data_IF_690779167766
#
_entry.id   IF_690779167766
#
_cell.length_a   1.000
_cell.length_b   1.000
_cell.length_c   1.000
_cell.angle_alpha   90.00
_cell.angle_beta   90.00
_cell.angle_gamma   90.00
#
_symmetry.space_group_name_H-M   'P 1'
#
loop_
_entity.id
_entity.type
_entity.pdbx_description
1 polymer ?
#
# COMPACT_ATOMS: atom_id res chain seq x y z
N UNK A 1 -65.11 -45.27 -19.72
CA UNK A 1 -64.26 -44.69 -18.44
C UNK A 1 -62.99 -43.64 -20.18
N UNK A 2 -63.26 -42.49 -19.22
CA UNK A 2 -62.18 -41.51 -19.65
C UNK A 2 -61.20 -41.82 -18.73
N UNK A 3 -60.21 -41.64 -19.10
CA UNK A 3 -58.71 -40.84 -18.23
C UNK A 3 -58.30 -39.65 -19.10
N UNK A 4 -58.63 -39.35 -17.80
CA UNK A 4 -57.77 -37.50 -17.78
C UNK A 4 -56.36 -37.53 -17.30
N UNK A 5 -55.55 -37.14 -18.26
CA UNK A 5 -54.06 -36.90 -18.44
C UNK A 5 -53.93 -36.01 -17.37
N UNK A 6 -52.35 -35.43 -16.46
CA UNK A 6 -52.36 -34.23 -15.95
C UNK A 6 -51.85 -33.47 -16.86
N UNK A 7 -52.52 -31.88 -16.47
CA UNK A 7 -51.80 -31.15 -17.55
C UNK A 7 -50.31 -30.53 -17.17
N UNK A 8 -49.45 -30.83 -18.01
CA UNK A 8 -47.64 -30.00 -18.26
C UNK A 8 -47.90 -28.54 -17.79
N UNK A 9 -47.78 -27.99 -16.65
CA UNK A 9 -47.24 -27.02 -16.51
C UNK A 9 -45.90 -26.60 -17.04
N UNK A 10 -46.49 -25.24 -18.39
CA UNK A 10 -45.45 -25.04 -19.10
C UNK A 10 -43.74 -24.76 -18.43
N UNK A 11 -42.80 -24.99 -18.90
CA UNK A 11 -41.34 -24.67 -18.34
C UNK A 11 -41.27 -23.41 -17.76
N UNK A 12 -41.81 -22.40 -18.82
CA UNK A 12 -42.29 -20.60 -18.71
C UNK A 12 -42.44 -20.59 -17.31
N UNK A 13 -43.54 -21.16 -16.88
CA UNK A 13 -43.84 -20.39 -15.92
C UNK A 13 -43.13 -21.12 -14.35
N UNK A 14 -42.88 -22.38 -14.90
CA UNK A 14 -41.74 -22.64 -13.61
C UNK A 14 -40.68 -21.81 -13.22
N UNK A 15 -40.23 -21.45 -14.82
CA UNK A 15 -39.08 -20.13 -14.58
C UNK A 15 -39.23 -19.17 -13.98
N UNK A 16 -40.56 -18.39 -14.21
CA UNK A 16 -41.82 -17.40 -13.60
C UNK A 16 -41.24 -17.19 -12.12
N UNK A 17 -41.91 -18.74 -11.30
CA UNK A 17 -41.78 -18.87 -10.29
C UNK A 17 -40.40 -19.25 -9.60
N UNK A 18 -39.31 -20.18 -9.70
CA UNK A 18 -38.54 -19.42 -9.59
C UNK A 18 -37.19 -18.65 -9.19
N UNK A 19 -37.52 -17.30 -10.48
CA UNK A 19 -36.84 -16.39 -10.54
C UNK A 19 -37.66 -15.66 -9.25
N UNK A 20 -38.38 -15.36 -9.17
CA UNK A 20 -39.42 -14.61 -8.55
C UNK A 20 -39.15 -14.57 -6.73
N UNK A 21 -38.74 -16.17 -6.63
CA UNK A 21 -38.57 -16.47 -5.03
C UNK A 21 -36.79 -16.45 -5.23
N UNK A 22 -36.38 -16.51 -5.62
CA UNK A 22 -34.17 -16.20 -5.84
C UNK A 22 -34.00 -14.49 -5.70
N UNK A 23 -35.12 -13.86 -6.32
CA UNK A 23 -35.20 -12.29 -6.11
C UNK A 23 -35.79 -12.21 -5.08
N UNK A 24 -36.28 -12.24 -4.53
CA UNK A 24 -36.75 -12.12 -3.24
C UNK A 24 -35.80 -12.51 -1.89
N UNK A 25 -35.57 -14.07 -2.03
CA UNK A 25 -34.64 -14.06 -0.80
C UNK A 25 -32.95 -12.91 -1.10
N UNK A 26 -32.32 -12.80 -2.40
CA UNK A 26 -31.51 -12.38 -2.30
C UNK A 26 -31.96 -10.42 -2.11
N UNK A 27 -33.13 -10.10 -2.00
CA UNK A 27 -33.31 -8.72 -1.44
C UNK A 27 -33.26 -8.55 -0.11
N UNK A 28 -33.83 -9.79 0.60
CA UNK A 28 -33.82 -9.67 1.75
C UNK A 28 -32.63 -10.52 2.57
N UNK A 29 -31.91 -11.07 2.20
CA UNK A 29 -30.18 -11.42 2.84
C UNK A 29 -29.45 -10.07 2.34
N UNK A 30 -29.36 -9.03 1.44
CA UNK A 30 -28.67 -7.99 1.15
C UNK A 30 -29.32 -6.86 2.37
N UNK A 31 -30.77 -6.39 2.29
CA UNK A 31 -31.27 -5.42 3.36
C UNK A 31 -30.88 -6.03 4.77
N UNK A 32 -30.52 -6.96 5.05
CA UNK A 32 -30.21 -7.74 6.68
C UNK A 32 -28.61 -7.34 6.82
N UNK A 33 -28.18 -7.50 5.79
CA UNK A 33 -26.39 -7.10 6.23
C UNK A 33 -25.80 -6.08 5.71
N UNK A 34 -27.08 -4.63 5.56
CA UNK A 34 -26.47 -3.39 5.52
C UNK A 34 -25.80 -3.01 6.90
N UNK A 35 -24.66 -2.91 7.44
CA UNK A 35 -24.54 -2.33 7.94
C UNK A 35 -24.83 -1.29 8.79
N UNK A 36 -25.68 -1.09 10.38
CA UNK A 36 -26.55 -0.30 10.58
C UNK A 36 -25.79 0.96 10.50
N UNK A 37 -27.08 1.90 9.92
CA UNK A 37 -26.52 3.59 9.63
C UNK A 37 -25.40 3.82 10.75
N UNK A 38 -24.03 4.23 9.88
CA UNK A 38 -23.44 4.96 11.26
C UNK A 38 -23.78 6.55 11.59
N UNK A 39 -24.19 6.81 12.47
CA UNK A 39 -24.64 8.21 12.55
C UNK A 39 -23.95 9.30 11.48
N UNK A 40 -23.86 10.20 11.10
CA UNK A 40 -23.85 10.88 10.32
C UNK A 40 -22.87 11.85 11.03
N UNK A 41 -21.21 12.36 10.61
CA UNK A 41 -20.42 13.03 11.37
C UNK A 41 -21.25 14.38 10.60
N UNK A 42 -21.41 14.74 11.52
CA UNK A 42 -22.17 16.69 11.13
C UNK A 42 -20.79 17.60 10.32
N UNK A 43 -20.13 16.95 10.42
CA UNK A 43 -18.96 18.44 9.75
C UNK A 43 -18.45 17.86 8.29
N UNK A 44 -18.69 16.63 7.40
CA UNK A 44 -18.25 16.39 6.10
C UNK A 44 -19.24 15.93 5.68
N UNK A 45 -20.98 15.65 5.45
CA UNK A 45 -21.89 15.56 4.55
C UNK A 45 -21.39 13.88 3.95
N UNK A 46 -20.25 13.41 4.13
CA UNK A 46 -19.18 12.22 3.26
C UNK A 46 -20.54 10.76 3.26
N UNK A 47 -20.65 10.02 2.85
CA UNK A 47 -21.24 8.82 2.66
C UNK A 47 -19.65 8.21 2.94
N UNK A 48 -19.38 7.94 4.21
CA UNK A 48 -18.03 6.71 4.09
C UNK A 48 -18.86 5.56 3.76
N UNK A 49 -18.74 4.98 2.43
CA UNK A 49 -19.30 3.82 2.07
C UNK A 49 -18.22 2.76 2.15
N UNK A 50 -17.71 1.92 3.25
CA UNK A 50 -17.05 0.99 3.27
C UNK A 50 -17.06 0.21 1.56
N UNK A 51 -15.39 -0.04 1.08
CA UNK A 51 -15.43 -1.07 -0.01
C UNK A 51 -16.20 -2.48 0.25
N UNK A 52 -16.91 -3.08 -0.29
CA UNK A 52 -17.15 -4.54 -0.41
C UNK A 52 -15.91 -5.57 -0.70
N UNK A 53 -15.51 -5.54 0.41
CA UNK A 53 -13.82 -6.31 0.52
C UNK A 53 -13.98 -7.72 -0.33
N UNK A 54 -15.11 -8.19 0.00
CA UNK A 54 -15.64 -10.05 -0.56
C UNK A 54 -15.57 -10.05 -2.22
N UNK A 55 -16.15 -8.64 -2.83
CA UNK A 55 -16.19 -8.71 -3.72
C UNK A 55 -14.91 -8.04 -4.60
N UNK A 56 -13.71 -7.64 -4.19
CA UNK A 56 -12.45 -7.49 -4.76
C UNK A 56 -11.57 -8.63 -4.30
N UNK A 57 -10.33 -8.05 -5.32
CA UNK A 57 -9.24 -9.32 -5.35
C UNK A 57 -9.06 -9.20 -3.95
N UNK A 58 -8.59 -10.68 -3.77
CA UNK A 58 -7.36 -10.48 -2.65
C UNK A 58 -6.24 -11.46 -3.49
N UNK A 59 -4.66 -10.65 -3.03
CA UNK A 59 -3.52 -10.95 -3.61
C UNK A 59 -2.82 -11.20 -1.91
N UNK A 60 -2.10 -12.74 -2.05
CA UNK A 60 -1.16 -13.03 -1.04
C UNK A 60 0.37 -12.59 -0.81
N UNK A 61 0.68 -12.26 0.20
CA UNK A 61 2.22 -12.16 0.21
C UNK A 61 2.93 -12.89 1.39
N UNK A 62 4.05 -13.73 1.20
CA UNK A 62 4.65 -14.44 1.84
C UNK A 62 5.47 -14.92 1.54
N UNK A 63 6.22 -15.99 2.52
CA UNK A 63 8.08 -16.37 2.16
C UNK A 63 7.63 -17.51 1.35
N UNK A 64 6.49 -18.03 1.45
CA UNK A 64 6.58 -19.26 0.08
C UNK A 64 4.72 -19.62 0.31
N UNK A 65 4.67 -20.25 -1.02
CA UNK A 65 2.69 -20.55 -1.11
C UNK A 65 2.09 -19.21 -0.92
N UNK A 66 2.15 -18.26 -1.71
CA UNK A 66 1.66 -17.05 -1.92
C UNK A 66 1.93 -16.64 -3.41
N UNK A 67 0.48 -15.92 -4.22
CA UNK A 67 0.62 -15.16 -5.24
C UNK A 67 1.91 -14.55 -5.95
N UNK A 68 2.34 -13.84 -4.94
CA UNK A 68 3.84 -13.10 -4.33
C UNK A 68 4.48 -13.62 -3.72
N UNK A 69 5.78 -14.85 -3.85
CA UNK A 69 6.68 -15.31 -2.99
C UNK A 69 7.36 -13.56 -2.82
N UNK A 70 7.78 -13.59 -1.61
CA UNK A 70 8.73 -12.45 -1.04
C UNK A 70 8.69 -12.17 0.49
N UNK A 71 9.51 -11.64 1.08
CA UNK A 71 9.41 -11.17 2.55
C UNK A 71 10.68 -9.47 2.53
N UNK A 72 10.49 -8.65 1.18
CA UNK A 72 11.06 -7.79 1.16
C UNK A 72 9.91 -6.87 1.24
N UNK A 73 9.75 -5.19 1.18
CA UNK A 73 9.09 -4.23 0.68
C UNK A 73 8.90 -4.46 -0.57
N UNK A 74 9.47 -4.77 -2.14
CA UNK A 74 9.10 -5.67 -2.98
C UNK A 74 8.03 -6.14 -3.40
N UNK A 75 8.21 -7.20 -2.13
CA UNK A 75 7.03 -7.96 -3.07
C UNK A 75 5.96 -7.31 -2.09
N UNK A 76 5.95 -6.93 -0.70
CA UNK A 76 4.58 -6.01 -0.29
C UNK A 76 4.13 -5.28 -1.14
N UNK A 77 5.02 -4.31 -2.15
CA UNK A 77 4.63 -3.00 -2.65
C UNK A 77 4.04 -3.68 -4.28
N UNK A 78 4.86 -4.70 -4.68
CA UNK A 78 4.34 -5.26 -5.74
C UNK A 78 2.55 -5.81 -5.89
N UNK A 79 2.28 -6.47 -4.97
CA UNK A 79 0.91 -6.73 -4.47
C UNK A 79 0.18 -5.13 -4.43
N UNK A 80 0.36 -4.41 -3.43
CA UNK A 80 -0.47 -3.58 -3.51
C UNK A 80 -0.53 -2.68 -4.57
N UNK A 81 0.73 -2.32 -5.34
CA UNK A 81 0.15 -1.91 -6.94
C UNK A 81 -0.39 -2.76 -7.88
N UNK A 82 -0.29 -4.09 -7.66
CA UNK A 82 -1.00 -5.39 -8.49
C UNK A 82 -3.12 -4.73 -8.40
N UNK A 83 -3.19 -4.69 -7.16
CA UNK A 83 -4.51 -4.46 -6.18
C UNK A 83 -5.12 -3.28 -6.88
N UNK A 84 -3.77 -1.82 -6.90
CA UNK A 84 -4.38 -0.59 -6.73
C UNK A 84 -4.84 -1.07 -8.71
N UNK A 85 -4.53 -1.59 -9.53
CA UNK A 85 -4.46 -1.25 -10.82
C UNK A 85 -5.91 -1.95 -11.28
N UNK A 86 -6.72 -2.81 -10.37
CA UNK A 86 -7.56 -3.38 -10.51
C UNK A 86 -8.93 -2.73 -9.45
N UNK A 87 -8.38 -1.07 -8.94
CA UNK A 87 -9.26 -0.59 -8.27
C UNK A 87 -9.03 -0.59 -6.74
N UNK A 88 -8.26 -1.23 -6.34
CA UNK A 88 -8.31 -1.30 -5.27
C UNK A 88 -8.20 -3.39 -4.80
N UNK A 89 -8.30 -3.26 -3.34
CA UNK A 89 -8.49 -5.02 -2.90
C UNK A 89 -7.57 -5.27 -1.53
N UNK A 90 -7.82 -6.48 -1.10
CA UNK A 90 -7.19 -6.81 -0.02
C UNK A 90 -5.67 -7.50 -0.45
N UNK A 91 -5.10 -7.10 0.37
CA UNK A 91 -3.44 -7.22 0.58
C UNK A 91 -3.25 -8.25 1.62
N UNK A 92 -3.18 -10.15 1.35
CA UNK A 92 -2.93 -10.54 2.55
C UNK A 92 -1.58 -11.06 2.58
N UNK A 93 -1.08 -10.59 3.81
CA UNK A 93 0.08 -10.74 4.63
C UNK A 93 0.43 -12.21 5.22
N UNK A 94 0.65 -13.27 4.92
CA UNK A 94 1.25 -14.46 5.16
C UNK A 94 2.38 -14.36 6.58
N UNK A 95 2.39 -15.53 7.07
CA UNK A 95 3.44 -15.38 8.07
C UNK A 95 4.72 -15.41 7.97
N UNK A 96 5.21 -14.55 8.36
CA UNK A 96 6.68 -14.63 8.07
C UNK A 96 6.79 -12.91 9.02
N UNK A 97 8.17 -12.49 8.73
CA UNK A 97 9.21 -11.51 8.84
C UNK A 97 9.53 -10.87 8.09
N UNK A 98 8.91 -9.32 7.63
CA UNK A 98 8.96 -8.61 6.27
C UNK A 98 10.32 -8.11 6.88
N UNK A 99 11.86 -7.68 6.25
CA UNK A 99 12.55 -6.63 6.08
C UNK A 99 12.31 -5.53 5.13
N UNK A 100 12.07 -4.40 5.23
CA UNK A 100 11.94 -2.88 4.46
C UNK A 100 12.86 -2.20 4.47
N UNK A 101 13.12 -1.55 3.59
CA UNK A 101 13.87 -0.95 3.03
C UNK A 101 13.84 0.55 2.48
N UNK A 102 12.08 0.42 2.03
CA UNK A 102 11.70 1.38 1.67
C UNK A 102 10.29 1.48 2.02
N UNK A 103 9.25 2.49 2.52
CA UNK A 103 8.35 2.68 2.73
C UNK A 103 7.14 1.66 1.65
N UNK A 104 6.63 1.15 2.20
CA UNK A 104 4.92 0.62 1.14
C UNK A 104 4.26 1.88 0.85
N UNK A 105 3.74 2.00 0.30
CA UNK A 105 2.50 2.71 -0.20
C UNK A 105 1.28 2.24 -0.80
N UNK A 106 0.81 2.88 0.09
CA UNK A 106 -0.66 2.47 -0.59
C UNK A 106 -1.41 3.37 -0.90
N UNK A 107 -2.32 3.46 -1.78
CA UNK A 107 -3.31 4.05 -2.84
C UNK A 107 -4.81 3.75 -2.10
N UNK A 108 -5.58 4.15 -2.38
CA UNK A 108 -7.47 4.48 -2.20
C UNK A 108 -7.31 2.97 -2.30
N UNK A 109 -8.32 2.49 -1.57
CA UNK A 109 -9.01 1.43 -1.62
C UNK A 109 -8.39 0.17 -1.53
N UNK A 110 -7.23 -0.08 -0.50
CA UNK A 110 -6.51 -0.91 -0.15
C UNK A 110 -6.86 -1.18 1.40
N UNK A 111 -6.93 -2.95 1.20
CA UNK A 111 -7.25 -3.47 2.69
C UNK A 111 -5.69 -4.37 2.97
N UNK A 112 -4.99 -3.74 4.05
CA UNK A 112 -3.64 -4.74 4.34
C UNK A 112 -3.91 -5.50 5.61
N UNK A 113 -4.32 -6.81 5.23
CA UNK A 113 -4.51 -7.75 6.81
C UNK A 113 -3.05 -8.69 6.96
N UNK A 114 -2.72 -8.63 7.84
CA UNK A 114 -1.32 -9.56 8.49
C UNK A 114 -2.00 -11.17 8.90
N UNK A 115 -1.77 -11.97 9.68
CA UNK A 115 -1.87 -12.75 10.19
C UNK A 115 -1.63 -12.94 11.78
N UNK A 116 -1.72 -11.59 12.23
CA UNK A 116 -1.39 -11.46 13.98
C UNK A 116 -0.23 -11.45 14.20
N UNK A 117 0.23 -11.77 15.28
CA UNK A 117 1.62 -11.60 15.77
C UNK A 117 2.51 -12.64 15.00
N UNK A 118 2.35 -13.55 13.80
CA UNK A 118 2.59 -13.95 13.25
C UNK A 118 3.60 -13.35 12.18
N UNK A 119 2.61 -12.29 10.95
CA UNK A 119 2.99 -11.61 10.33
C UNK A 119 3.90 -9.95 10.66
N UNK A 120 5.40 -10.15 10.75
CA UNK A 120 6.17 -8.99 11.44
C UNK A 120 6.58 -7.95 10.05
N UNK A 121 6.16 -6.88 10.24
CA UNK A 121 7.02 -5.83 9.12
C UNK A 121 8.15 -5.09 10.11
N UNK A 122 9.14 -5.00 10.10
CA UNK A 122 9.83 -4.74 10.23
C UNK A 122 11.29 -3.98 9.42
N UNK A 123 11.75 -2.99 10.14
CA UNK A 123 12.36 -2.01 9.12
C UNK A 123 14.19 -2.40 9.52
N UNK A 124 15.06 -2.76 8.21
CA UNK A 124 16.36 -3.14 8.21
C UNK A 124 16.97 -1.81 8.91
N UNK A 125 18.38 -2.27 9.37
CA UNK A 125 18.69 -1.22 10.26
C UNK A 125 19.34 -0.45 9.93
N UNK A 126 19.36 0.87 10.35
CA UNK A 126 19.31 2.44 9.73
C UNK A 126 21.26 2.20 9.34
N UNK A 127 21.20 2.86 8.16
CA UNK A 127 22.15 3.38 7.37
C UNK A 127 22.40 5.14 7.94
N UNK A 128 23.96 4.86 7.84
CA UNK A 128 24.11 6.48 8.18
C UNK A 128 25.15 7.09 7.51
N UNK A 129 25.44 8.27 6.81
CA UNK A 129 26.61 8.62 5.89
C UNK A 129 26.85 9.70 5.78
N UNK A 130 27.81 10.64 5.91
CA UNK A 130 27.88 12.07 5.27
C UNK A 130 27.88 12.19 3.89
N UNK A 131 27.58 13.37 3.10
CA UNK A 131 28.03 13.31 1.93
C UNK A 131 29.54 14.11 1.42
N UNK A 132 29.48 13.18 0.40
CA UNK A 132 31.03 14.22 0.05
C UNK A 132 31.25 14.70 -0.62
N UNK A 133 29.85 15.25 -1.90
CA UNK A 133 30.09 16.28 -2.25
C UNK A 133 28.44 17.26 -1.93
N UNK A 134 28.85 18.55 -2.68
CA UNK A 134 27.71 19.53 -1.93
C UNK A 134 26.57 18.88 -2.99
N UNK A 135 25.42 19.21 -3.09
CA UNK A 135 24.19 18.79 -4.00
C UNK A 135 23.01 20.21 -3.68
N UNK A 136 22.98 20.39 -4.98
CA UNK A 136 22.22 21.75 -5.05
C UNK A 136 20.82 21.79 -5.29
N UNK A 137 20.18 22.67 -5.24
CA UNK A 137 18.69 22.47 -5.59
C UNK A 137 18.40 21.99 -6.70
N UNK A 138 18.54 21.53 -7.87
CA UNK A 138 18.15 21.02 -8.64
C UNK A 138 18.60 20.04 -9.01
N UNK A 139 19.76 19.81 -8.34
CA UNK A 139 20.52 18.08 -8.78
C UNK A 139 19.45 17.16 -7.97
N UNK A 140 18.89 15.99 -9.05
CA UNK A 140 18.75 14.98 -8.72
C UNK A 140 20.05 13.86 -8.35
N UNK A 141 20.88 13.72 -7.62
CA UNK A 141 21.72 13.18 -7.34
C UNK A 141 22.47 13.17 -6.06
N UNK A 142 23.11 12.30 -5.23
CA UNK A 142 24.33 12.46 -4.06
C UNK A 142 25.48 11.78 -3.75
N UNK A 143 26.40 12.16 -3.54
CA UNK A 143 27.28 11.29 -3.89
C UNK A 143 27.94 11.09 -1.85
N UNK A 144 27.94 9.95 -1.61
CA UNK A 144 28.20 9.24 -0.32
C UNK A 144 29.55 9.54 0.27
N UNK A 145 30.08 9.60 1.30
CA UNK A 145 31.16 9.45 1.86
C UNK A 145 31.91 7.96 2.11
N UNK A 146 30.39 7.01 2.48
CA UNK A 146 30.63 5.71 2.51
C UNK A 146 29.08 5.14 2.19
N UNK A 147 28.78 4.62 0.79
CA UNK A 147 28.43 3.66 0.25
C UNK A 147 28.04 2.57 0.41
N UNK A 148 28.59 2.15 1.33
CA UNK A 148 28.57 0.25 1.96
C UNK A 148 27.39 0.23 2.42
N UNK A 149 26.84 -0.83 1.97
CA UNK A 149 24.88 -1.10 2.37
C UNK A 149 24.17 -0.23 2.10
N UNK A 150 24.19 0.51 1.37
CA UNK A 150 22.74 1.78 0.88
C UNK A 150 23.01 0.62 -0.50
N UNK A 151 21.91 0.74 -1.05
CA UNK A 151 21.41 -0.02 -2.59
C UNK A 151 20.43 0.83 -3.49
N UNK A 152 20.22 0.59 -4.33
CA UNK A 152 19.02 1.24 -5.04
C UNK A 152 17.92 0.60 -5.18
N UNK A 153 16.55 1.43 -4.55
CA UNK A 153 15.57 0.98 -3.90
C UNK A 153 15.42 1.29 -2.43
N UNK A 154 16.66 2.13 -1.78
CA UNK A 154 16.73 2.06 -0.72
C UNK A 154 15.77 3.21 -0.13
N UNK A 155 14.98 4.18 0.79
CA UNK A 155 14.53 5.16 0.81
C UNK A 155 15.27 5.70 2.15
N UNK A 156 15.69 7.16 1.36
CA UNK A 156 16.65 8.04 2.32
C UNK A 156 16.16 9.41 2.80
N UNK A 157 16.53 9.38 4.13
CA UNK A 157 16.23 10.75 4.30
C UNK A 157 17.53 11.88 4.20
N UNK A 158 17.84 12.98 3.72
CA UNK A 158 19.40 13.67 3.65
C UNK A 158 18.69 14.63 4.63
N UNK A 159 19.81 14.88 5.55
CA UNK A 159 19.66 15.38 6.96
C UNK A 159 20.46 16.11 6.51
N UNK A 160 20.31 17.63 7.67
CA UNK A 160 21.43 18.33 8.00
C UNK A 160 21.23 19.76 7.88
N UNK A 161 21.77 21.12 7.95
CA UNK A 161 21.25 22.45 7.77
C UNK A 161 21.01 23.31 6.40
N UNK A 162 20.45 24.10 6.07
CA UNK A 162 20.62 24.94 4.73
C UNK A 162 21.41 26.08 5.31
N UNK A 163 22.67 25.85 3.97
CA UNK A 163 23.82 26.88 4.54
C UNK A 163 23.34 28.48 4.36
N UNK A 164 22.60 28.55 3.66
CA UNK A 164 21.65 30.18 3.80
C UNK A 164 20.61 30.56 4.50
N UNK A 165 20.24 29.87 5.13
CA UNK A 165 19.36 30.36 6.35
C UNK A 165 19.05 29.67 7.59
N UNK A 166 20.48 28.79 7.74
CA UNK A 166 20.66 27.97 8.87
C UNK A 166 19.47 26.94 9.78
N UNK A 167 18.24 26.98 8.58
CA UNK A 167 17.22 26.46 8.85
C UNK A 167 17.65 24.45 9.01
N UNK A 168 16.90 23.81 9.77
CA UNK A 168 16.79 22.56 9.42
C UNK A 168 16.62 21.45 7.98
N UNK A 169 17.68 20.86 7.16
CA UNK A 169 17.34 20.33 6.05
C UNK A 169 16.76 18.72 6.26
N UNK A 170 16.02 18.54 5.70
CA UNK A 170 14.94 17.19 6.18
C UNK A 170 14.39 17.27 4.48
N UNK A 171 15.08 16.41 3.80
CA UNK A 171 14.51 15.86 2.21
C UNK A 171 14.69 14.81 2.16
N UNK A 172 13.40 13.98 2.31
CA UNK A 172 13.09 12.22 1.41
C UNK A 172 13.02 11.81 0.27
N UNK A 173 13.78 10.97 0.11
CA UNK A 173 14.15 10.67 -1.66
C UNK A 173 14.35 8.71 -1.69
N UNK A 174 13.79 8.47 -2.90
CA UNK A 174 14.48 7.26 -2.78
C UNK A 174 15.68 6.54 -3.90
N UNK A 175 16.59 6.13 -3.49
CA UNK A 175 17.67 5.87 -4.11
C UNK A 175 17.05 5.02 -6.05
N UNK A 176 17.57 5.36 -6.73
CA UNK A 176 16.95 5.27 -8.07
C UNK A 176 18.00 4.51 -9.06
N UNK A 177 19.65 4.86 -8.87
CA UNK A 177 20.43 4.67 -9.91
C UNK A 177 21.50 4.59 -8.54
N UNK A 178 22.80 3.35 -9.00
CA UNK A 178 24.20 3.74 -8.43
C UNK A 178 25.18 4.14 -9.29
N UNK A 179 26.40 5.46 -9.28
CA UNK A 179 27.60 4.56 -10.35
C UNK A 179 28.90 4.52 -8.83
N UNK A 180 29.16 3.88 -8.46
CA UNK A 180 30.43 3.84 -7.16
C UNK A 180 29.98 4.53 -6.08
N UNK A 181 30.25 5.29 -5.57
CA UNK A 181 29.58 6.30 -4.35
C UNK A 181 28.23 7.57 -4.92
N UNK A 182 28.09 7.62 -5.57
CA UNK A 182 26.99 8.17 -6.42
C UNK A 182 25.47 7.74 -6.37
N UNK A 183 25.07 8.31 -6.15
CA UNK A 183 23.40 7.65 -6.26
C UNK A 183 22.72 9.02 -6.85
N UNK A 184 21.46 8.76 -8.02
CA UNK A 184 20.29 9.17 -8.17
C UNK A 184 19.35 8.83 -6.99
N UNK A 185 18.90 10.30 -7.37
CA UNK A 185 17.51 10.22 -6.37
C UNK A 185 15.80 10.33 -7.52
N UNK A 186 14.96 9.74 -7.00
CA UNK A 186 13.78 9.78 -7.36
C UNK A 186 13.33 11.03 -8.13
N UNK A 187 13.41 12.08 -7.15
CA UNK A 187 13.11 13.61 -7.33
C UNK A 187 14.11 14.50 -7.16
N UNK A 188 14.54 15.72 -7.45
CA UNK A 188 15.62 17.00 -7.16
C UNK A 188 15.68 16.84 -5.44
N UNK A 189 16.41 17.66 -5.38
CA UNK A 189 16.40 17.93 -4.14
C UNK A 189 15.50 18.69 -3.39
N UNK A 190 15.98 20.00 -4.21
CA UNK A 190 14.26 21.37 -3.82
C UNK A 190 15.42 22.01 -2.57
N UNK A 191 16.17 21.52 -2.02
CA UNK A 191 17.03 22.14 -0.77
C UNK A 191 18.13 21.99 -1.40
N UNK A 192 19.56 22.72 -0.59
CA UNK A 192 21.05 22.61 -0.33
C UNK A 192 21.47 22.08 0.57
N UNK A 193 21.67 20.87 -0.26
CA UNK A 193 22.37 19.43 0.88
C UNK A 193 23.93 19.67 0.52
N UNK A 194 24.74 20.65 1.09
CA UNK A 194 26.41 21.06 0.92
C UNK A 194 26.59 20.46 2.43
N UNK A 195 28.19 20.19 2.32
CA UNK A 195 28.88 19.70 3.36
C UNK A 195 28.97 20.80 4.28
N UNK A 196 29.17 22.15 3.85
CA UNK A 196 29.69 23.08 4.64
C UNK A 196 28.16 22.93 5.97
N UNK A 197 26.78 22.76 5.73
CA UNK A 197 25.72 22.42 6.62
C UNK A 197 25.46 21.08 7.43
N UNK A 198 26.54 20.21 6.70
CA UNK A 198 26.80 19.12 7.71
C UNK A 198 26.26 17.90 7.33
N UNK A 199 25.57 18.22 5.65
CA UNK A 199 24.77 17.22 5.11
C UNK A 199 24.66 15.75 5.66
N UNK A 200 23.91 14.82 5.15
CA UNK A 200 23.90 13.49 5.52
C UNK A 200 22.91 12.78 4.91
N UNK A 201 23.20 11.32 4.31
CA UNK A 201 21.84 10.40 4.28
C UNK A 201 22.19 9.45 5.32
N UNK A 202 20.52 9.00 5.71
CA UNK A 202 19.84 8.06 6.37
C UNK A 202 18.72 7.31 5.89
N UNK A 203 19.25 6.36 6.17
CA UNK A 203 17.46 5.27 5.61
C UNK A 203 16.84 5.42 6.56
N UNK A 204 16.18 6.00 6.62
CA UNK A 204 15.25 6.76 7.32
C UNK A 204 13.61 6.94 6.84
N UNK A 205 12.74 6.25 6.89
CA UNK A 205 11.49 5.85 6.00
C UNK A 205 10.68 5.48 7.54
N UNK A 206 8.99 5.44 6.84
CA UNK A 206 7.81 5.19 7.57
C UNK A 206 7.69 3.83 6.97
N UNK A 207 7.35 2.34 7.77
CA UNK A 207 7.12 1.19 7.14
C UNK A 207 5.86 1.45 5.96
N UNK A 208 4.60 2.23 6.59
CA UNK A 208 3.77 2.35 5.74
C UNK A 208 4.22 3.82 5.50
N UNK A 209 3.66 4.37 4.12
CA UNK A 209 2.92 5.64 3.49
C UNK A 209 2.07 5.68 3.02
N UNK A 210 1.37 7.09 3.61
CA UNK A 210 -0.03 6.96 3.02
C UNK A 210 -0.13 8.90 2.64
N UNK A 211 -0.69 9.14 1.29
CA UNK A 211 -0.92 10.60 1.13
C UNK A 211 -2.08 10.74 0.07
N UNK A 212 -2.25 11.28 0.49
CA UNK A 212 -3.83 11.51 -0.29
C UNK A 212 -4.25 10.82 -0.94
N UNK A 213 -5.52 9.77 -0.16
CA UNK A 213 -5.92 8.55 -0.15
C UNK A 213 -6.87 8.44 0.69
N UNK A 214 -8.02 7.49 0.29
CA UNK A 214 -9.39 7.42 1.17
C UNK A 214 -9.39 5.58 0.92
N UNK A 215 -10.06 5.02 2.24
CA UNK A 215 -10.76 3.58 2.34
C UNK A 215 -9.81 3.09 2.29
N UNK A 216 -8.86 2.96 3.86
CA UNK A 216 -7.26 2.19 4.07
C UNK A 216 -7.79 1.74 4.93
N UNK A 217 -7.24 0.13 5.14
CA UNK A 217 -7.87 -0.69 6.16
C UNK A 217 -6.45 -1.51 6.57
N UNK A 218 -6.21 -1.39 7.65
CA UNK A 218 -4.79 -2.09 8.27
C UNK A 218 -5.36 -3.13 9.47
N UNK A 219 -5.21 -4.33 9.52
CA UNK A 219 -5.49 -5.11 10.60
C UNK A 219 -4.52 -6.24 10.70
N UNK A 220 -4.52 -6.62 11.88
CA UNK A 220 -3.89 -8.15 12.29
C UNK A 220 -2.16 -8.08 11.94
N UNK A 221 -1.67 -6.56 11.88
CA UNK A 221 0.25 -7.16 11.89
C UNK A 221 0.70 -6.38 12.63
#
# INVERSE_FOLDING_TARGET
>A
MKKSSPLLSSRRQWLRSTCAIALGAGYTAYAANKPGSYPFRATSGDFIDEPQWDEKITVTVGPANADICGTTDKALQAAVDYALRLGGGTVRILPGTYRLRNAVRLGSGIRLIGSGEDSKIVKENMLRTRLSEDSDWFDQEITLEDASGFQVGDAVCILGKNPHTGGPLVVKRVLTARSGNRFKLDKGIRDNAWKMGEAEAATLFPLISVEDVENIVIEDL
#
